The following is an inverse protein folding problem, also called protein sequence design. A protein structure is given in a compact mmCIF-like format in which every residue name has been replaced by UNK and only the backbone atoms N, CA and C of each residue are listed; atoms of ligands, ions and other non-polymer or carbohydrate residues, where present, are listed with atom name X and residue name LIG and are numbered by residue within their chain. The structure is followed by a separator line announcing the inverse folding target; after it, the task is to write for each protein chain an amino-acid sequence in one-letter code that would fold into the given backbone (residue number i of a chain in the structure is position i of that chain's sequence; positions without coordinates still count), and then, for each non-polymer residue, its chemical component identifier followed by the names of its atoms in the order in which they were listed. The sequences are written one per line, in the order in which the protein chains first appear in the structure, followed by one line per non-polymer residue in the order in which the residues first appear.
data_IF_981509230503
#
_entry.id   IF_981509230503
#
_cell.length_a   1.000
_cell.length_b   1.000
_cell.length_c   1.000
_cell.angle_alpha   90.00
_cell.angle_beta   90.00
_cell.angle_gamma   90.00
#
_symmetry.space_group_name_H-M   'P 1'
#
loop_
_entity.id
_entity.type
_entity.pdbx_description
1 polymer ?
#
# COMPACT_ATOMS: atom_id res chain seq x y z
N UNK A 1 -13.25 11.47 -6.16
CA UNK A 1 -11.70 12.38 -5.08
C UNK A 1 -10.70 11.22 -4.62
N UNK A 2 -10.95 9.73 -4.58
CA UNK A 2 -9.95 8.57 -4.37
C UNK A 2 -9.00 8.23 -5.44
N UNK A 3 -9.27 8.25 -6.68
CA UNK A 3 -8.60 7.92 -7.88
C UNK A 3 -7.61 9.09 -7.96
N UNK A 4 -7.61 9.91 -7.99
CA UNK A 4 -6.80 10.82 -7.96
C UNK A 4 -5.10 11.09 -6.91
N UNK A 5 -5.56 10.05 -5.89
CA UNK A 5 -4.36 9.46 -4.88
C UNK A 5 -3.61 8.69 -5.37
N UNK A 6 -3.70 8.16 -6.22
CA UNK A 6 -3.13 6.92 -7.28
C UNK A 6 -2.87 7.06 -8.38
N UNK A 7 -3.58 7.86 -9.38
CA UNK A 7 -3.22 8.64 -10.71
C UNK A 7 -1.56 8.49 -11.06
N UNK A 8 -1.16 7.75 -11.52
CA UNK A 8 0.08 7.52 -12.43
C UNK A 8 -0.01 7.95 -13.66
N UNK A 9 0.27 8.92 -14.38
CA UNK A 9 -0.06 9.01 -15.75
C UNK A 9 1.11 7.96 -16.48
N UNK A 10 2.13 7.54 -16.15
CA UNK A 10 3.29 6.46 -16.57
C UNK A 10 2.30 5.38 -16.63
N UNK A 11 1.18 4.88 -16.29
CA UNK A 11 0.74 3.49 -15.83
C UNK A 11 -0.14 3.23 -17.44
N UNK A 12 -0.47 4.49 -17.93
CA UNK A 12 -0.64 4.24 -19.32
C UNK A 12 0.37 3.77 -20.28
N UNK A 13 1.58 4.38 -20.24
CA UNK A 13 2.57 3.76 -21.12
C UNK A 13 2.94 2.17 -20.65
N UNK A 14 2.73 1.95 -19.79
CA UNK A 14 2.75 0.16 -19.58
C UNK A 14 1.94 -0.90 -20.23
N UNK A 15 0.45 -0.22 -20.14
CA UNK A 15 -0.12 -0.88 -21.91
C UNK A 15 -0.43 -0.50 -22.86
N UNK A 16 0.81 0.55 -23.37
CA UNK A 16 0.95 0.29 -24.81
C UNK A 16 1.59 -0.01 -25.43
N UNK A 17 2.93 0.00 -24.36
CA UNK A 17 4.62 -0.53 -24.47
C UNK A 17 4.88 -1.87 -23.60
N UNK A 18 4.38 -2.84 -23.40
CA UNK A 18 4.80 -4.25 -22.73
C UNK A 18 6.28 -4.28 -22.48
N UNK A 19 6.95 -4.31 -23.62
CA UNK A 19 8.37 -4.19 -23.76
C UNK A 19 9.07 -3.31 -22.78
N UNK A 20 8.57 -2.01 -22.75
CA UNK A 20 9.01 -0.63 -22.10
C UNK A 20 9.44 -0.38 -20.60
N UNK A 21 8.49 -1.34 -19.71
CA UNK A 21 8.67 -2.19 -18.47
C UNK A 21 9.97 -2.21 -18.05
N UNK A 22 11.25 -2.03 -18.58
CA UNK A 22 12.41 -2.67 -18.79
C UNK A 22 13.12 -0.88 -18.34
N UNK A 23 13.02 -0.31 -19.57
CA UNK A 23 13.23 1.10 -19.34
C UNK A 23 12.57 1.77 -18.68
N UNK A 24 11.66 1.83 -17.68
CA UNK A 24 10.71 3.23 -17.10
C UNK A 24 10.86 2.82 -15.50
N UNK A 25 12.28 2.02 -15.89
CA UNK A 25 13.42 2.32 -14.18
C UNK A 25 14.07 3.59 -14.47
N UNK A 26 13.15 4.60 -13.88
CA UNK A 26 13.77 6.14 -13.74
C UNK A 26 13.53 7.05 -14.94
N UNK A 27 12.72 7.35 -15.14
CA UNK A 27 12.92 8.73 -14.87
C UNK A 27 11.89 9.69 -13.71
N UNK A 28 12.91 9.86 -12.48
CA UNK A 28 12.28 10.43 -11.56
C UNK A 28 11.31 11.80 -11.78
N UNK A 29 9.87 11.32 -11.55
CA UNK A 29 8.86 12.45 -11.36
C UNK A 29 9.39 13.55 -10.46
N UNK A 30 9.90 14.54 -10.84
CA UNK A 30 9.93 15.80 -10.19
C UNK A 30 9.38 15.65 -9.17
N UNK A 31 9.52 15.65 -7.49
CA UNK A 31 8.77 15.63 -6.28
C UNK A 31 7.42 16.54 -6.98
N UNK A 32 7.78 17.97 -7.64
CA UNK A 32 6.96 19.15 -7.92
C UNK A 32 5.70 18.36 -8.62
N UNK A 33 5.78 17.44 -9.84
CA UNK A 33 4.35 17.09 -10.21
C UNK A 33 3.32 16.16 -9.50
N UNK A 34 4.35 15.35 -8.45
CA UNK A 34 3.11 14.40 -7.43
C UNK A 34 2.72 15.35 -6.50
N UNK A 35 1.22 14.93 -6.59
CA UNK A 35 0.23 15.51 -5.44
C UNK A 35 1.06 15.32 -3.84
N UNK A 36 0.45 16.02 -2.82
CA UNK A 36 0.70 16.06 -1.21
C UNK A 36 1.03 14.25 -1.07
N UNK A 37 0.30 13.34 -1.37
CA UNK A 37 -0.06 12.17 -0.75
C UNK A 37 1.44 11.17 -1.56
N UNK A 38 1.44 11.95 -3.07
CA UNK A 38 2.12 10.74 -3.40
C UNK A 38 3.77 11.31 -3.73
N UNK A 39 4.02 12.61 -3.02
CA UNK A 39 5.02 13.04 -2.74
C UNK A 39 5.73 12.45 -1.18
N UNK A 40 4.79 11.80 -0.26
CA UNK A 40 4.89 11.40 0.62
C UNK A 40 5.42 9.83 0.79
N UNK A 41 4.18 9.28 -0.53
CA UNK A 41 4.69 7.56 -0.70
C UNK A 41 5.95 8.05 -1.31
N UNK A 42 6.47 8.56 -2.30
CA UNK A 42 7.25 8.62 -3.11
C UNK A 42 9.37 8.43 -2.38
N UNK A 43 8.94 9.61 -1.39
CA UNK A 43 10.54 10.28 -0.79
C UNK A 43 10.09 8.88 0.33
N UNK A 44 9.57 7.73 0.63
CA UNK A 44 9.69 6.14 1.37
C UNK A 44 10.08 5.66 0.31
N UNK A 45 9.37 5.20 -0.58
CA UNK A 45 9.43 4.28 -2.06
C UNK A 45 11.01 4.22 -2.30
N UNK A 46 12.15 5.61 -1.97
CA UNK A 46 13.00 5.74 -2.75
C UNK A 46 14.13 5.04 -1.66
N UNK A 47 14.01 4.42 -0.58
CA UNK A 47 14.49 3.37 0.37
C UNK A 47 14.01 1.82 0.59
N UNK A 48 12.91 1.98 -0.69
CA UNK A 48 12.75 0.33 -0.53
C UNK A 48 12.64 -0.58 -1.50
N UNK A 49 13.13 -1.62 -2.47
CA UNK A 49 12.58 -1.76 -3.68
C UNK A 49 11.16 -2.72 -3.57
N UNK A 50 10.33 -2.47 -2.94
CA UNK A 50 9.03 -2.63 -2.71
C UNK A 50 7.98 -1.84 -2.67
N UNK A 51 7.07 -2.03 -3.86
CA UNK A 51 6.39 -0.73 -3.58
C UNK A 51 5.67 -0.79 -2.63
N UNK A 52 4.63 0.29 -1.54
CA UNK A 52 3.83 0.11 -1.01
C UNK A 52 2.83 -0.11 -1.44
N UNK A 53 1.99 -0.84 -0.71
CA UNK A 53 0.58 -1.12 -1.38
C UNK A 53 -0.04 0.22 -1.28
N UNK A 54 -1.68 -0.21 -2.22
CA UNK A 54 -2.35 1.23 -2.67
C UNK A 54 -3.31 1.63 -1.41
N UNK A 55 -3.41 3.01 -1.59
CA UNK A 55 -4.28 3.75 -0.67
C UNK A 55 -6.10 2.63 -0.47
N UNK A 56 -6.50 2.75 -1.60
CA UNK A 56 -7.72 2.09 -1.28
C UNK A 56 -8.04 0.44 -0.89
N UNK A 57 -6.34 -0.06 -0.66
CA UNK A 57 -5.96 -1.52 0.35
C UNK A 57 -6.86 -0.96 1.36
N UNK A 58 -5.33 0.43 2.06
CA UNK A 58 -5.49 0.68 3.36
C UNK A 58 -7.66 1.39 3.55
N UNK A 59 -7.94 2.13 2.42
CA UNK A 59 -9.26 2.51 2.91
C UNK A 59 -10.15 1.19 3.08
N UNK A 60 -10.55 0.11 2.68
CA UNK A 60 -11.36 -1.26 2.52
C UNK A 60 -10.79 -1.41 3.99
N UNK A 61 -9.44 -1.61 4.53
CA UNK A 61 -9.23 -2.30 5.96
C UNK A 61 -9.82 -1.30 6.65
N UNK A 62 -9.73 0.26 6.81
CA UNK A 62 -10.36 1.12 7.72
C UNK A 62 -12.02 1.34 7.53
N UNK A 63 -12.74 1.04 6.67
CA UNK A 63 -14.33 0.57 6.72
C UNK A 63 -14.26 -0.82 7.55
N UNK A 64 -13.87 -1.95 7.17
CA UNK A 64 -13.64 -3.15 8.16
C UNK A 64 -13.73 -2.77 9.57
N UNK A 65 -12.71 -1.98 10.04
CA UNK A 65 -11.96 -1.89 10.94
C UNK A 65 -13.21 -1.16 11.74
N UNK A 66 -13.57 -0.11 11.29
CA UNK A 66 -14.93 0.46 12.38
C UNK A 66 -16.32 -0.43 12.04
N UNK A 67 -16.22 -1.39 11.92
CA UNK A 67 -17.28 -2.63 12.40
C UNK A 67 -16.77 -4.09 13.02
N UNK A 68 -14.86 -3.68 13.30
CA UNK A 68 -14.89 -5.22 13.54
C UNK A 68 -15.14 -5.40 15.05
N UNK A 69 -15.55 -5.01 15.47
CA UNK A 69 -16.20 -5.31 16.79
C UNK A 69 -17.44 -6.21 16.75
N UNK A 70 -18.73 -5.74 15.74
CA UNK A 70 -19.49 -6.55 15.50
C UNK A 70 -19.69 -7.75 14.54
N UNK A 71 -18.49 -7.44 13.70
CA UNK A 71 -17.86 -8.36 12.45
C UNK A 71 -17.62 -9.85 13.41
N UNK A 72 -16.82 -9.26 14.27
CA UNK A 72 -16.41 -10.48 15.56
C UNK A 72 -17.11 -10.99 16.22
N UNK A 73 -17.89 -10.29 16.70
CA UNK A 73 -18.96 -10.53 17.51
C UNK A 73 -20.46 -11.28 17.34
N UNK A 74 -20.63 -10.77 16.35
CA UNK A 74 -22.11 -11.08 15.57
C UNK A 74 -22.53 -12.11 14.36
N UNK A 75 -20.92 -11.90 13.47
CA UNK A 75 -20.95 -12.74 12.25
C UNK A 75 -21.15 -14.19 12.66
N UNK A 76 -21.92 -14.84 12.54
CA UNK A 76 -21.95 -16.68 12.72
C UNK A 76 -21.47 -17.51 11.17
N UNK A 77 -21.77 -16.61 10.14
CA UNK A 77 -21.55 -17.02 8.78
C UNK A 77 -21.44 -15.91 7.52
N UNK A 78 -21.26 -16.67 6.52
CA UNK A 78 -20.98 -15.22 5.32
C UNK A 78 -22.24 -14.10 5.04
N UNK A 79 -23.68 -14.98 5.40
CA UNK A 79 -24.49 -13.74 4.96
C UNK A 79 -24.86 -13.02 6.25
N UNK A 80 -24.46 -13.09 7.57
CA UNK A 80 -24.28 -12.12 8.48
C UNK A 80 -22.91 -10.80 8.20
N UNK A 81 -21.99 -11.57 7.68
CA UNK A 81 -21.04 -10.23 7.16
C UNK A 81 -21.62 -9.20 5.77
N UNK A 82 -22.24 -10.24 4.87
CA UNK A 82 -23.07 -9.46 3.77
C UNK A 82 -23.59 -8.63 4.49
N UNK A 83 -24.54 -8.48 5.17
CA UNK A 83 -25.75 -8.34 5.99
C UNK A 83 -25.16 -6.89 6.57
N UNK A 84 -23.87 -7.13 7.58
CA UNK A 84 -23.07 -6.02 8.07
C UNK A 84 -22.77 -5.01 7.56
N UNK A 85 -21.84 -5.90 6.06
CA UNK A 85 -21.04 -4.76 5.69
C UNK A 85 -22.44 -3.97 4.55
N UNK A 86 -23.32 -4.10 4.24
CA UNK A 86 -24.88 -3.66 3.52
C UNK A 86 -25.24 -2.70 4.14
N UNK A 87 -24.88 -2.38 5.59
CA UNK A 87 -25.71 -2.26 6.76
C UNK A 87 -24.57 -0.71 7.08
N UNK A 88 -23.11 -0.51 6.43
CA UNK A 88 -22.77 0.33 6.56
C UNK A 88 -22.14 1.21 5.36
N UNK A 89 -22.55 0.62 3.80
CA UNK A 89 -22.29 1.12 2.72
C UNK A 89 -23.50 2.19 2.49
N UNK A 90 -24.69 2.57 3.63
CA UNK A 90 -25.66 2.97 3.58
C UNK A 90 -25.43 4.52 4.72
N UNK A 91 -24.75 4.36 5.87
CA UNK A 91 -23.90 5.27 6.44
C UNK A 91 -23.07 5.41 6.93
N UNK A 92 -21.48 5.44 5.83
CA UNK A 92 -20.47 5.69 5.61
C UNK A 92 -20.13 6.80 5.59
N UNK A 93 -19.33 7.61 7.05
CA UNK A 93 -18.36 8.50 7.16
C UNK A 93 -17.23 8.50 6.26
N UNK A 94 -17.88 9.48 4.92
CA UNK A 94 -16.34 8.95 3.68
C UNK A 94 -15.04 9.88 4.59
N UNK A 95 -15.27 10.87 5.26
CA UNK A 95 -14.34 11.53 5.51
C UNK A 95 -13.52 11.13 6.73
N UNK A 96 -14.29 9.86 7.38
CA UNK A 96 -13.42 9.47 8.56
C UNK A 96 -12.93 8.52 8.07
N UNK A 97 -13.49 7.42 7.46
CA UNK A 97 -13.17 6.27 6.32
C UNK A 97 -11.75 6.64 5.71
N UNK A 98 -11.27 7.57 5.01
CA UNK A 98 -10.33 8.27 4.70
C UNK A 98 -8.84 8.66 5.49
N UNK A 99 -9.52 9.17 6.41
CA UNK A 99 -8.90 9.66 7.62
C UNK A 99 -8.09 8.50 8.32
N UNK A 100 -9.16 7.55 8.46
CA UNK A 100 -8.86 6.25 9.19
C UNK A 100 -7.59 5.05 8.14
N UNK A 101 -7.73 5.43 7.11
CA UNK A 101 -7.12 4.74 5.64
C UNK A 101 -5.57 5.43 5.96
N UNK A 102 -5.29 6.62 5.94
CA UNK A 102 -4.10 7.80 5.81
C UNK A 102 -3.42 6.82 7.11
N UNK A 103 -4.04 6.71 8.51
CA UNK A 103 -3.59 6.39 9.53
C UNK A 103 -3.03 4.98 9.09
N UNK A 104 -3.77 4.29 8.60
CA UNK A 104 -2.98 2.54 8.77
C UNK A 104 -1.78 2.69 7.74
N UNK A 105 -2.36 3.58 6.40
CA UNK A 105 -0.77 3.45 5.88
C UNK A 105 0.71 4.47 5.95
N UNK A 106 0.25 5.29 6.71
CA UNK A 106 1.52 5.71 7.91
C UNK A 106 1.72 4.68 8.75
N UNK A 107 1.34 4.23 9.37
CA UNK A 107 1.89 3.07 10.37
C UNK A 107 2.21 2.16 9.68
N UNK A 108 1.59 1.38 8.89
CA UNK A 108 2.75 0.50 7.06
C UNK A 108 3.95 0.84 6.95
N UNK A 109 4.08 2.25 6.32
CA UNK A 109 4.87 2.69 5.87
C UNK A 109 6.49 2.13 6.62
N UNK A 110 5.64 3.03 8.21
CA UNK A 110 6.95 2.76 9.45
C UNK A 110 7.52 1.44 9.70
N UNK A 111 6.58 0.43 9.70
CA UNK A 111 6.83 -0.52 10.12
C UNK A 111 7.56 -1.50 8.98
N UNK A 112 7.13 -1.22 7.56
CA UNK A 112 8.26 -1.25 5.96
C UNK A 112 9.41 -0.89 6.49
N UNK A 113 9.69 -0.02 7.23
CA UNK A 113 10.51 0.69 7.00
C UNK A 113 11.74 -0.19 7.95
N UNK A 114 11.70 -0.27 8.86
CA UNK A 114 11.95 -2.07 9.53
C UNK A 114 12.10 -2.60 9.45
N UNK A 115 11.10 -3.52 8.84
CA UNK A 115 11.48 -4.49 8.08
C UNK A 115 12.07 -4.64 7.02
N UNK A 116 12.30 -3.41 6.29
CA UNK A 116 13.15 -3.57 5.17
C UNK A 116 14.72 -3.56 6.21
N UNK A 117 14.75 -2.81 6.76
CA UNK A 117 16.40 -2.67 7.38
C UNK A 117 16.58 -3.74 8.15
N UNK A 118 15.65 -4.84 8.54
CA UNK A 118 16.25 -5.70 9.17
C UNK A 118 16.48 -6.90 7.86
N UNK A 119 15.88 -6.94 6.85
CA UNK A 119 16.28 -7.62 5.74
C UNK A 119 17.67 -7.47 5.08
N UNK A 120 17.96 -5.64 5.29
CA UNK A 120 19.10 -5.65 4.79
C UNK A 120 20.24 -5.86 5.40
N UNK A 121 20.01 -6.10 6.79
CA UNK A 121 20.75 -6.59 8.08
C UNK A 121 20.82 -8.49 7.55
N UNK A 122 20.23 -8.72 7.32
CA UNK A 122 20.25 -10.10 7.47
C UNK A 122 20.61 -10.55 5.99
N UNK A 123 20.83 -9.62 4.99
CA UNK A 123 21.63 -10.13 3.55
C UNK A 123 22.94 -9.21 3.79
N UNK A 124 23.48 -8.62 4.75
CA UNK A 124 24.63 -8.73 4.87
C UNK A 124 25.33 -9.63 6.35
N UNK A 125 24.74 -9.91 7.04
CA UNK A 125 24.80 -11.14 8.10
C UNK A 125 24.81 -12.67 7.23
N UNK A 126 24.37 -12.44 5.99
CA UNK A 126 24.59 -14.08 5.61
C UNK A 126 25.98 -13.90 5.11
N UNK A 127 26.74 -15.11 5.72
CA UNK A 127 28.09 -15.35 4.92
C UNK A 127 27.69 -15.68 3.40
N UNK A 128 28.27 -15.34 2.41
CA UNK A 128 28.33 -16.02 1.51
C UNK A 128 29.26 -17.33 1.57
N UNK A 129 28.96 -18.54 1.70
CA UNK A 129 29.53 -19.80 1.64
C UNK A 129 30.18 -20.27 0.12
N UNK A 130 30.82 -19.53 -0.95
CA UNK A 130 31.51 -19.83 -1.82
C UNK A 130 32.15 -20.94 -1.55
N UNK A 131 31.57 -22.60 -1.64
CA UNK A 131 32.39 -23.63 -1.78
C UNK A 131 33.57 -23.66 -3.09
N UNK A 132 34.41 -23.37 -2.99
CA UNK A 132 35.53 -23.86 -3.84
C UNK A 132 35.75 -25.22 -3.95
N UNK A 133 34.97 -25.84 -5.13
CA UNK A 133 35.66 -26.98 -4.87
C UNK A 133 36.47 -27.05 -6.37
N UNK A 134 37.87 -27.32 -6.08
CA UNK A 134 38.39 -27.94 -7.38
C UNK A 134 39.91 -28.55 -6.74
#
# INVERSE_FOLDING_TARGET
MMWALEYDPDLFTLYEDPDSAEESKGKPKSIRQCGKFEREILKNRAKSNEAPLPISVFLVASVLKDRSTKLLTEARGLDDVVKILNDITGNLDARKACSGAMKLQKKYLKKWELVGAAMRLQKILKPTTKTNET
#
